data_IF_909893646625
#
_entry.id   IF_909893646625
#
_cell.length_a   1.000
_cell.length_b   1.000
_cell.length_c   1.000
_cell.angle_alpha   90.00
_cell.angle_beta   90.00
_cell.angle_gamma   90.00
#
_symmetry.space_group_name_H-M   'P 1'
#
loop_
_entity.id
_entity.type
_entity.pdbx_description
1 polymer ?
#
# COMPACT_ATOMS: atom_id res chain seq x y z
N UNK A 1 4.61 -3.99 -1.28
CA UNK A 1 3.84 -3.74 -0.34
C UNK A 1 1.91 -3.86 -1.09
N UNK A 2 1.89 -5.29 -1.90
CA UNK A 2 0.24 -4.87 -3.31
C UNK A 2 -0.74 -4.87 -2.01
N UNK A 3 -1.00 -4.46 -2.65
CA UNK A 3 -3.20 -4.18 -1.97
C UNK A 3 -3.36 -5.43 -2.45
N UNK A 4 -4.31 -5.95 -1.84
CA UNK A 4 -5.12 -7.68 -2.18
C UNK A 4 -6.34 -7.22 -2.24
N UNK A 5 -6.97 -5.52 -2.44
CA UNK A 5 -8.15 -5.39 -2.64
C UNK A 5 -8.03 -4.40 -4.33
N UNK A 6 -7.46 -5.45 -5.06
CA UNK A 6 -7.06 -4.57 -6.68
C UNK A 6 -7.73 -5.53 -7.70
N UNK A 7 -7.65 -4.15 -9.05
CA UNK A 7 -8.11 -4.69 -9.93
C UNK A 7 -7.12 -4.36 -11.09
N UNK A 8 -6.42 -5.65 -11.46
CA UNK A 8 -5.23 -6.20 -12.43
C UNK A 8 -4.16 -4.94 -11.86
N UNK A 9 -3.74 -5.63 -10.61
CA UNK A 9 -2.75 -4.33 -10.06
C UNK A 9 -3.29 -3.11 -9.37
N UNK A 10 -4.11 -2.72 -10.06
CA UNK A 10 -4.68 -1.47 -9.61
C UNK A 10 -5.05 -1.38 -8.24
N UNK A 11 -4.87 -0.40 -6.78
CA UNK A 11 -5.51 -0.95 -5.49
C UNK A 11 -6.94 0.18 -5.55
N UNK A 12 -8.08 -0.57 -5.41
CA UNK A 12 -9.24 -0.37 -4.94
C UNK A 12 -9.10 1.11 -4.19
N UNK A 13 -8.87 0.79 -2.92
CA UNK A 13 -8.67 1.53 -1.29
C UNK A 13 -8.35 3.32 -2.21
N UNK A 14 -7.37 3.62 -2.40
CA UNK A 14 -6.64 5.02 -3.51
C UNK A 14 -7.46 5.10 -4.51
N UNK A 15 -8.10 4.40 -5.41
CA UNK A 15 -9.30 4.78 -6.09
C UNK A 15 -10.24 5.74 -5.57
N UNK A 16 -10.81 4.45 -4.57
CA UNK A 16 -12.33 5.54 -3.94
C UNK A 16 -12.26 6.28 -3.09
N UNK A 17 -11.53 6.71 -2.23
CA UNK A 17 -10.84 7.68 -1.22
C UNK A 17 -11.54 9.18 -1.94
N UNK A 18 -11.51 9.46 -2.97
CA UNK A 18 -11.32 10.35 -3.78
C UNK A 18 -12.74 11.16 -3.93
N UNK A 19 -13.59 9.94 -3.72
CA UNK A 19 -14.94 10.44 -3.37
C UNK A 19 -15.99 10.78 -2.41
N UNK A 20 -15.38 10.39 -1.26
CA UNK A 20 -15.86 10.70 -0.17
C UNK A 20 -14.87 11.69 0.57
N UNK A 21 -13.82 12.31 -0.26
CA UNK A 21 -12.87 13.43 -0.16
C UNK A 21 -13.89 14.32 -0.55
N UNK A 22 -14.00 14.71 -1.71
CA UNK A 22 -14.69 15.81 -2.38
C UNK A 22 -15.92 15.82 -1.95
N UNK A 23 -17.04 15.11 -2.05
CA UNK A 23 -18.01 15.14 -1.08
C UNK A 23 -18.30 15.68 -0.17
N UNK A 24 -17.18 15.38 1.13
CA UNK A 24 -17.60 15.98 2.21
C UNK A 24 -17.08 17.44 2.23
N UNK A 25 -15.58 17.42 1.60
CA UNK A 25 -15.13 18.50 1.55
C UNK A 25 -16.57 19.70 0.95
N UNK A 26 -17.07 19.69 -0.28
CA UNK A 26 -18.21 20.34 -1.09
C UNK A 26 -19.31 20.19 0.16
N UNK A 27 -19.68 19.20 0.72
CA UNK A 27 -20.66 19.88 2.32
C UNK A 27 -20.51 20.92 2.41
N UNK A 28 -19.48 20.86 3.59
CA UNK A 28 -18.82 21.99 4.12
C UNK A 28 -18.94 23.35 3.22
N UNK A 29 -18.22 23.44 2.16
CA UNK A 29 -18.27 24.28 1.52
C UNK A 29 -19.61 25.04 1.00
N UNK A 30 -20.66 24.54 0.91
CA UNK A 30 -22.02 24.46 -0.23
C UNK A 30 -22.82 24.58 1.09
N UNK A 31 -22.50 24.69 2.59
CA UNK A 31 -23.14 24.97 4.07
C UNK A 31 -22.82 26.04 4.02
N UNK A 32 -21.22 26.54 4.33
CA UNK A 32 -20.89 27.58 4.49
C UNK A 32 -21.48 28.76 3.55
N UNK A 33 -21.17 28.72 2.02
CA UNK A 33 -21.47 29.13 1.40
C UNK A 33 -23.04 29.85 1.07
N UNK A 34 -23.91 28.70 1.37
CA UNK A 34 -25.62 28.79 1.70
C UNK A 34 -25.58 29.75 2.69
N UNK A 35 -25.20 29.61 3.88
CA UNK A 35 -25.35 30.39 5.35
C UNK A 35 -24.89 31.82 4.98
N UNK A 36 -23.55 32.27 4.26
CA UNK A 36 -23.21 33.49 4.09
C UNK A 36 -24.30 34.19 2.56
N UNK A 37 -24.27 33.28 1.86
CA UNK A 37 -25.49 34.20 0.60
C UNK A 37 -26.93 34.17 0.33
N UNK A 38 -27.36 33.35 1.38
CA UNK A 38 -28.80 33.30 1.96
C UNK A 38 -29.63 32.37 0.73
N UNK A 39 -28.56 31.74 0.02
CA UNK A 39 -29.10 30.76 -0.74
C UNK A 39 -29.71 29.82 -0.58
N UNK A 40 -30.85 29.26 -0.54
CA UNK A 40 -31.69 27.91 -0.27
C UNK A 40 -31.13 26.68 -1.39
N UNK A 41 -31.08 26.47 -2.41
CA UNK A 41 -30.55 25.65 -3.33
C UNK A 41 -29.14 24.82 -2.49
N UNK A 42 -27.81 25.80 -2.44
CA UNK A 42 -26.63 25.49 -1.76
C UNK A 42 -26.71 24.34 -0.03
N UNK A 43 -27.96 24.45 0.46
CA UNK A 43 -28.27 23.80 1.99
C UNK A 43 -28.80 22.31 0.79
N UNK A 44 -29.33 22.44 -0.46
CA UNK A 44 -30.11 21.08 -1.02
C UNK A 44 -28.83 20.45 -1.36
N UNK A 45 -27.97 21.18 -1.85
CA UNK A 45 -26.70 20.46 -2.77
C UNK A 45 -25.65 19.98 -1.80
N UNK A 46 -25.54 20.69 -0.31
CA UNK A 46 -25.19 20.19 0.47
C UNK A 46 -25.18 19.01 1.07
N UNK A 47 -26.87 18.79 1.22
CA UNK A 47 -27.66 17.36 1.63
C UNK A 47 -26.74 16.29 0.88
N UNK A 48 -27.20 16.41 -0.27
CA UNK A 48 -26.78 14.94 -1.34
C UNK A 48 -25.79 14.67 -1.43
N UNK A 49 -24.65 15.92 -1.53
CA UNK A 49 -23.24 15.57 -1.35
C UNK A 49 -23.06 14.96 0.01
N UNK A 50 -23.49 15.32 0.95
CA UNK A 50 -23.41 14.45 2.51
C UNK A 50 -24.16 12.94 2.32
N UNK A 51 -24.79 12.35 2.03
CA UNK A 51 -25.36 11.82 1.78
C UNK A 51 -24.04 10.51 0.55
N UNK A 52 -23.74 11.32 -0.70
CA UNK A 52 -23.58 10.52 -1.35
C UNK A 52 -21.79 10.60 -0.53
N UNK A 53 -20.69 11.18 0.50
CA UNK A 53 -20.17 11.09 1.33
C UNK A 53 -20.05 9.98 1.49
N UNK A 54 -21.30 9.60 2.76
CA UNK A 54 -21.42 8.60 3.59
C UNK A 54 -21.11 7.28 3.00
N UNK A 55 -22.34 7.09 1.52
CA UNK A 55 -22.59 6.32 0.91
C UNK A 55 -21.19 5.95 0.22
N UNK A 56 -20.24 6.75 -0.43
CA UNK A 56 -19.06 6.33 -0.78
C UNK A 56 -17.93 6.29 0.12
N UNK A 57 -17.46 6.50 1.37
CA UNK A 57 -17.02 6.74 2.47
C UNK A 57 -16.90 4.81 2.64
N UNK A 58 -18.19 4.73 3.26
CA UNK A 58 -18.70 3.02 3.34
C UNK A 58 -18.25 1.62 2.35
N UNK A 59 -18.49 2.47 1.17
CA UNK A 59 -17.49 1.72 -0.13
C UNK A 59 -16.30 1.57 -0.12
N UNK A 60 -15.61 2.74 0.20
CA UNK A 60 -13.98 2.94 -0.10
C UNK A 60 -13.43 2.16 1.38
N UNK A 61 -14.24 2.09 2.46
CA UNK A 61 -13.85 1.34 3.03
C UNK A 61 -13.70 -0.30 3.73
N UNK A 62 -14.38 -0.84 2.97
CA UNK A 62 -13.95 -2.22 2.35
C UNK A 62 -13.04 -2.75 1.88
N UNK A 63 -12.23 -1.98 0.81
CA UNK A 63 -10.86 -2.14 0.22
C UNK A 63 -10.08 -2.13 1.23
N UNK A 64 -9.76 -0.52 2.09
CA UNK A 64 -9.43 -0.55 2.91
C UNK A 64 -9.08 -1.59 4.24
N UNK A 65 -9.95 -1.71 4.95
CA UNK A 65 -10.17 -2.82 5.28
C UNK A 65 -9.52 -4.26 5.39
N UNK A 66 -9.59 -4.53 4.09
CA UNK A 66 -9.23 -5.78 3.33
C UNK A 66 -7.51 -5.38 3.85
N UNK A 67 -7.39 -4.34 2.93
CA UNK A 67 -5.70 -4.29 3.16
C UNK A 67 -5.12 -3.59 4.79
N UNK A 68 -6.00 -3.20 5.29
CA UNK A 68 -5.74 -3.73 6.91
C UNK A 68 -4.93 -4.67 7.40
N UNK A 69 -6.01 -5.94 7.14
CA UNK A 69 -6.34 -7.26 7.86
C UNK A 69 -4.49 -7.92 6.86
N UNK A 70 -5.09 -7.70 5.39
CA UNK A 70 -3.93 -9.04 4.56
C UNK A 70 -2.56 -8.03 4.09
N UNK A 71 -2.41 -6.75 4.10
CA UNK A 71 -1.39 -6.22 3.39
C UNK A 71 -0.30 -5.33 4.62
N UNK A 72 -1.17 -4.70 5.51
CA UNK A 72 -0.60 -4.00 7.01
C UNK A 72 0.23 -5.06 7.86
N UNK A 73 1.62 -4.91 7.81
CA UNK A 73 2.19 -6.04 8.82
C UNK A 73 2.10 -5.49 10.11
N UNK A 74 1.34 -7.02 10.88
CA UNK A 74 0.96 -6.49 12.70
C UNK A 74 1.58 -6.26 13.25
N UNK A 75 3.26 -5.95 13.88
CA UNK A 75 3.90 -6.09 14.70
C UNK A 75 4.85 -4.61 13.65
N UNK A 76 4.13 -3.48 13.11
CA UNK A 76 4.51 -2.60 12.99
C UNK A 76 4.47 -0.94 12.76
N UNK A 77 5.06 0.05 12.59
CA UNK A 77 4.76 1.36 12.63
C UNK A 77 3.34 1.40 11.57
N UNK A 78 3.44 0.93 10.43
CA UNK A 78 2.21 0.94 9.48
C UNK A 78 1.16 0.39 10.29
N UNK A 79 0.77 -0.48 10.86
CA UNK A 79 -0.18 -0.63 11.60
C UNK A 79 -0.84 0.16 12.94
N UNK A 80 -0.13 0.95 13.60
CA UNK A 80 -0.31 1.70 14.45
C UNK A 80 -1.01 2.61 13.58
N UNK A 81 -0.48 3.52 12.73
CA UNK A 81 -0.87 4.44 11.81
C UNK A 81 -2.31 4.30 11.05
N UNK A 82 -2.11 2.74 10.40
CA UNK A 82 -3.48 2.51 9.73
C UNK A 82 -4.72 2.09 10.90
N UNK A 83 -4.41 1.65 11.97
CA UNK A 83 -5.45 1.72 12.90
C UNK A 83 -5.93 3.08 13.24
N UNK A 84 -5.11 3.98 13.81
CA UNK A 84 -5.20 5.55 14.22
C UNK A 84 -6.17 6.31 13.13
N UNK A 85 -5.61 5.44 11.13
CA UNK A 85 -6.27 6.43 10.23
C UNK A 85 -7.48 6.03 9.71
N UNK A 86 -8.03 4.78 10.12
CA UNK A 86 -9.20 4.03 10.02
C UNK A 86 -9.87 4.48 11.39
N UNK A 87 -9.41 4.72 12.32
CA UNK A 87 -10.61 5.28 13.72
C UNK A 87 -10.67 6.52 13.47
N UNK A 88 -10.16 7.01 12.99
CA UNK A 88 -10.30 9.21 12.51
C UNK A 88 -11.13 9.23 11.27
N UNK A 89 -10.88 7.75 10.32
CA UNK A 89 -12.27 7.70 8.90
C UNK A 89 -13.70 7.22 9.50
N UNK A 90 -13.85 6.74 10.89
CA UNK A 90 -14.94 6.15 11.47
C UNK A 90 -15.39 7.04 11.87
N UNK A 91 -14.93 8.03 12.97
CA UNK A 91 -15.29 8.96 13.54
C UNK A 91 -15.93 9.89 12.86
N UNK A 92 -15.20 10.36 12.04
CA UNK A 92 -15.84 11.76 10.68
C UNK A 92 -16.44 10.89 9.66
N UNK A 93 -17.02 9.94 9.63
CA UNK A 93 -18.37 9.40 8.62
C UNK A 93 -19.14 9.06 9.82
N UNK A 94 -19.01 9.35 11.08
CA UNK A 94 -20.26 8.71 12.40
C UNK A 94 -20.62 10.55 12.27
N UNK A 95 -19.75 11.27 12.57
CA UNK A 95 -19.74 12.83 12.63
C UNK A 95 -21.13 13.71 11.63
N UNK A 96 -20.42 13.16 9.63
CA UNK A 96 -21.00 13.32 8.91
C UNK A 96 -22.41 12.86 8.91
N UNK A 97 -22.62 11.56 9.33
CA UNK A 97 -23.78 10.83 9.53
C UNK A 97 -24.91 11.58 10.67
N UNK A 98 -24.11 12.17 12.12
CA UNK A 98 -25.04 12.13 12.87
C UNK A 98 -25.67 14.11 12.37
N UNK A 99 -24.69 14.89 11.43
CA UNK A 99 -25.15 16.13 10.70
C UNK A 99 -26.59 15.85 9.90
N UNK A 100 -26.24 14.51 9.02
CA UNK A 100 -27.06 14.54 8.29
C UNK A 100 -28.31 14.06 8.32
N UNK A 101 -28.43 13.47 9.68
CA UNK A 101 -29.94 13.36 10.71
C UNK A 101 -29.98 14.14 11.12
N UNK A 102 -29.15 15.05 11.88
CA UNK A 102 -29.35 16.17 12.79
C UNK A 102 -30.40 17.34 11.96
N UNK A 103 -29.83 17.51 10.65
CA UNK A 103 -30.43 18.54 9.34
C UNK A 103 -31.85 18.29 9.22
N UNK A 104 -32.11 16.97 9.76
CA UNK A 104 -34.09 16.69 9.42
C UNK A 104 -34.51 17.10 10.85
N UNK A 105 -34.33 17.72 11.97
CA UNK A 105 -34.74 18.21 13.06
C UNK A 105 -35.21 19.50 12.77
N UNK A 106 -36.60 19.49 13.34
CA UNK A 106 -36.89 21.10 13.39
C UNK A 106 -36.46 21.94 13.71
N UNK A 107 -35.39 21.43 15.17
CA UNK A 107 -34.63 22.84 15.53
C UNK A 107 -33.05 22.45 15.16
N UNK A 108 -32.44 22.12 13.71
CA UNK A 108 -31.68 22.28 13.45
C UNK A 108 -30.95 23.24 13.12
N UNK A 109 -29.98 23.88 14.03
CA UNK A 109 -29.40 25.19 13.86
C UNK A 109 -28.24 24.87 13.04
N UNK A 110 -28.09 25.84 11.75
CA UNK A 110 -26.46 26.12 10.90
C UNK A 110 -25.39 25.62 11.51
N UNK A 111 -25.85 26.57 12.55
CA UNK A 111 -24.22 26.95 13.63
C UNK A 111 -23.76 25.18 14.22
N UNK A 112 -24.84 24.77 14.41
CA UNK A 112 -23.98 23.07 14.89
C UNK A 112 -23.85 22.19 13.77
N UNK A 113 -24.53 22.26 12.68
CA UNK A 113 -24.13 21.38 11.36
C UNK A 113 -23.04 22.12 11.04
N UNK A 114 -22.35 23.16 11.27
CA UNK A 114 -21.46 23.78 10.47
C UNK A 114 -19.97 23.14 11.20
N UNK A 115 -20.53 23.61 12.48
CA UNK A 115 -19.69 22.75 13.83
C UNK A 115 -18.95 20.98 13.41
N UNK A 116 -20.18 20.73 13.27
CA UNK A 116 -19.87 19.08 12.83
C UNK A 116 -19.11 18.25 11.81
N UNK A 117 -19.74 19.68 10.77
CA UNK A 117 -18.82 18.86 9.47
C UNK A 117 -17.35 20.11 9.45
N UNK A 118 -17.00 20.83 9.99
CA UNK A 118 -15.95 21.43 10.42
C UNK A 118 -14.82 20.91 11.07
N UNK A 119 -15.02 19.99 12.29
CA UNK A 119 -14.91 19.09 13.29
C UNK A 119 -14.47 17.93 12.20
N UNK A 120 -15.92 17.21 11.58
CA UNK A 120 -15.12 16.35 10.39
C UNK A 120 -14.50 16.31 9.69
N UNK A 121 -13.94 17.18 8.40
CA UNK A 121 -13.40 17.63 7.81
C UNK A 121 -11.99 17.54 8.46
N UNK A 122 -12.08 18.23 9.70
CA UNK A 122 -10.70 18.44 10.43
C UNK A 122 -10.27 17.00 10.48
N UNK A 123 -11.07 16.04 11.19
CA UNK A 123 -10.47 14.86 10.67
C UNK A 123 -10.31 13.86 9.71
N UNK A 124 -11.01 14.39 8.79
CA UNK A 124 -10.74 13.88 7.15
C UNK A 124 -9.20 14.31 6.64
N UNK A 125 -9.12 15.84 7.06
CA UNK A 125 -7.67 16.54 6.70
C UNK A 125 -6.14 15.66 7.24
N UNK A 126 -6.54 15.12 8.63
CA UNK A 126 -5.63 14.38 9.48
C UNK A 126 -5.61 12.77 9.39
N UNK A 127 -6.64 12.58 8.78
CA UNK A 127 -7.03 10.69 8.81
C UNK A 127 -5.86 10.81 6.90
N UNK A 128 -6.10 12.20 5.82
CA UNK A 128 -5.64 12.07 4.71
C UNK A 128 -4.31 12.65 5.01
N UNK A 129 -3.10 13.26 5.47
CA UNK A 129 -2.30 13.04 5.48
C UNK A 129 -1.32 11.84 6.08
N UNK A 130 -2.47 10.87 7.22
CA UNK A 130 -2.11 9.97 7.71
C UNK A 130 -2.07 8.82 6.46
N UNK A 131 -2.91 8.84 5.89
CA UNK A 131 -3.16 8.17 4.39
C UNK A 131 -2.32 8.14 3.50
N UNK A 132 -1.81 9.30 3.13
CA UNK A 132 -0.86 9.43 2.54
C UNK A 132 0.92 9.30 3.21
N UNK A 133 0.79 9.11 4.23
CA UNK A 133 2.27 8.61 4.57
C UNK A 133 2.30 6.99 4.52
N UNK A 134 0.78 6.48 4.99
CA UNK A 134 1.10 5.26 4.84
C UNK A 134 1.60 4.50 3.25
N UNK A 135 1.11 5.26 2.14
CA UNK A 135 1.23 5.29 0.52
C UNK A 135 3.03 5.41 0.83
N UNK A 136 3.04 6.99 0.93
CA UNK A 136 4.59 7.49 0.24
C UNK A 136 5.53 7.09 1.83
N UNK A 137 5.47 6.61 2.89
CA UNK A 137 6.50 5.95 3.84
C UNK A 137 6.74 5.18 3.82
N UNK A 138 5.40 4.28 4.32
CA UNK A 138 5.00 2.87 4.85
C UNK A 138 5.18 2.18 3.22
N UNK A 139 5.16 2.03 2.19
CA UNK A 139 4.74 1.67 1.05
C UNK A 139 3.71 0.77 0.46
N UNK A 140 2.54 1.10 1.91
CA UNK A 140 1.21 0.31 1.49
C UNK A 140 0.48 0.55 0.13
N UNK A 141 -0.50 -0.29 0.03
CA UNK A 141 -0.29 -0.51 -1.72
C UNK A 141 0.33 -0.25 -2.75
N UNK A 142 1.20 0.01 -2.56
CA UNK A 142 2.53 0.27 -3.72
C UNK A 142 3.37 -0.65 -4.38
N UNK A 143 2.68 -1.20 -5.74
CA UNK A 143 4.40 -1.94 -6.45
C UNK A 143 4.65 -1.16 -7.33
N UNK A 144 6.13 -2.13 -6.86
CA UNK A 144 7.27 -1.50 -7.31
C UNK A 144 7.80 -1.71 -8.67
N UNK A 145 7.29 -2.24 -9.06
CA UNK A 145 7.95 -3.06 -10.06
C UNK A 145 8.40 -2.02 -11.58
N UNK A 146 9.73 -2.31 -11.84
CA UNK A 146 10.32 -1.58 -13.23
C UNK A 146 9.50 -2.08 -14.48
N UNK A 147 9.94 -1.08 -15.02
CA UNK A 147 9.66 -1.68 -17.01
C UNK A 147 10.29 -2.70 -16.84
N UNK A 148 10.05 -3.67 -17.98
CA UNK A 148 10.16 -5.02 -17.85
C UNK A 148 10.16 -6.03 -17.16
N UNK A 149 10.50 -5.11 -15.66
CA UNK A 149 10.22 -6.66 -14.68
C UNK A 149 8.97 -7.64 -14.55
N UNK A 150 8.58 -7.75 -15.78
CA UNK A 150 7.33 -8.64 -15.59
C UNK A 150 6.16 -8.52 -15.12
N UNK A 151 5.53 -9.81 -14.52
CA UNK A 151 4.58 -9.84 -13.53
C UNK A 151 5.12 -10.60 -11.90
N UNK A 152 4.23 -10.11 -11.47
CA UNK A 152 4.82 -10.33 -10.14
C UNK A 152 4.64 -12.24 -9.90
N UNK A 153 5.73 -12.71 -9.85
CA UNK A 153 5.92 -13.95 -8.64
C UNK A 153 6.17 -14.15 -7.52
N UNK A 154 5.21 -15.30 -6.97
CA UNK A 154 6.12 -15.77 -5.58
C UNK A 154 5.24 -16.62 -5.57
N UNK A 155 6.09 -17.58 -4.54
CA UNK A 155 5.73 -18.77 -4.63
C UNK A 155 6.09 -19.21 -3.19
N UNK A 156 5.05 -19.96 -2.50
CA UNK A 156 5.91 -20.89 -1.40
C UNK A 156 6.22 -22.13 -1.07
N UNK A 157 6.91 -22.54 -0.74
CA UNK A 157 7.57 -23.81 -0.49
C UNK A 157 7.69 -24.19 0.98
N UNK A 158 7.42 -25.37 1.60
CA UNK A 158 7.46 -25.33 2.41
C UNK A 158 7.53 -26.91 2.65
N UNK A 159 8.76 -27.30 2.07
CA UNK A 159 9.73 -29.10 2.20
C UNK A 159 10.40 -29.02 2.95
N UNK A 160 10.87 -29.86 3.60
CA UNK A 160 12.03 -30.21 4.51
C UNK A 160 13.16 -30.39 3.67
N UNK A 161 14.58 -29.57 3.71
CA UNK A 161 15.22 -29.89 2.80
C UNK A 161 16.10 -28.70 2.80
N UNK A 162 17.72 -29.04 2.43
CA UNK A 162 18.66 -27.90 2.14
C UNK A 162 18.37 -27.50 0.53
N UNK A 163 18.12 -28.14 -0.65
CA UNK A 163 17.87 -27.91 -1.59
C UNK A 163 16.71 -27.49 -2.15
N UNK A 164 16.36 -26.81 -2.95
CA UNK A 164 14.93 -26.50 -3.35
C UNK A 164 14.94 -25.98 -4.55
N UNK A 165 13.69 -26.54 -5.82
CA UNK A 165 13.45 -26.04 -6.97
C UNK A 165 12.40 -24.66 -6.72
N UNK A 166 13.22 -23.37 -7.04
CA UNK A 166 12.68 -22.50 -7.34
C UNK A 166 11.97 -21.70 -8.41
N UNK A 167 12.46 -22.39 -9.52
CA UNK A 167 11.99 -21.82 -10.74
C UNK A 167 12.17 -22.91 -11.98
N UNK A 168 11.42 -22.88 -12.77
CA UNK A 168 11.99 -23.71 -14.22
C UNK A 168 12.74 -22.51 -14.85
N UNK A 169 13.79 -23.94 -15.64
CA UNK A 169 14.80 -22.86 -16.54
C UNK A 169 14.29 -22.67 -17.94
N UNK A 170 14.48 -20.73 -17.63
CA UNK A 170 13.85 -19.57 -18.98
C UNK A 170 12.82 -19.20 -18.27
N UNK A 171 12.07 -19.82 -16.92
CA UNK A 171 11.21 -18.71 -16.48
C UNK A 171 11.01 -17.76 -16.33
N UNK A 172 12.23 -16.94 -16.05
CA UNK A 172 13.23 -15.78 -16.16
C UNK A 172 13.41 -14.94 -16.50
N UNK A 173 13.12 -14.12 -17.48
CA UNK A 173 14.19 -13.25 -18.72
C UNK A 173 15.16 -12.11 -17.56
N UNK A 174 16.24 -11.89 -18.31
CA UNK A 174 17.00 -11.36 -18.30
C UNK A 174 16.83 -10.35 -17.38
N UNK A 175 17.36 -9.93 -15.92
CA UNK A 175 16.53 -8.45 -15.28
C UNK A 175 15.25 -8.64 -14.24
N UNK A 176 14.44 -9.77 -14.55
CA UNK A 176 13.66 -10.19 -13.71
C UNK A 176 14.18 -10.77 -12.71
N UNK A 177 12.72 -10.57 -11.32
CA UNK A 177 12.90 -10.94 -10.27
C UNK A 177 12.22 -12.04 -10.12
N UNK A 178 11.80 -13.08 -9.04
CA UNK A 178 11.00 -13.36 -8.46
C UNK A 178 10.90 -14.23 -7.19
N UNK A 179 10.14 -13.82 -5.98
CA UNK A 179 10.12 -14.02 -4.70
C UNK A 179 9.33 -15.54 -4.65
N UNK A 180 10.61 -15.91 -3.71
CA UNK A 180 10.25 -17.23 -3.37
C UNK A 180 10.28 -17.26 -1.82
N UNK A 181 9.30 -17.78 -0.79
CA UNK A 181 9.13 -18.23 0.48
C UNK A 181 9.68 -19.72 0.60
N UNK A 182 10.35 -19.87 1.51
CA UNK A 182 11.20 -21.31 1.89
C UNK A 182 10.97 -21.79 3.07
N UNK A 183 10.11 -22.24 3.97
CA UNK A 183 10.17 -22.63 4.97
C UNK A 183 10.11 -21.36 6.25
N UNK A 184 9.38 -20.20 5.49
CA UNK A 184 9.24 -18.66 6.35
C UNK A 184 10.16 -17.86 5.69
N UNK A 185 11.12 -18.10 5.16
CA UNK A 185 12.38 -17.46 4.46
C UNK A 185 11.71 -16.67 2.83
N UNK A 186 12.07 -15.51 3.14
CA UNK A 186 12.41 -14.90 1.72
C UNK A 186 13.18 -14.33 1.18
N UNK A 187 13.09 -14.78 -0.10
CA UNK A 187 14.23 -14.97 -0.94
C UNK A 187 13.96 -14.31 -2.20
N UNK A 188 14.68 -13.67 -2.86
CA UNK A 188 14.74 -12.86 -4.20
C UNK A 188 15.50 -13.66 -5.03
N UNK A 189 14.93 -14.72 -6.31
CA UNK A 189 15.57 -15.26 -7.79
C UNK A 189 15.60 -14.06 -8.53
N UNK A 190 16.46 -14.04 -9.37
CA UNK A 190 16.96 -13.25 -10.51
C UNK A 190 17.33 -13.95 -11.16
N UNK A 191 17.24 -13.53 -12.22
CA UNK A 191 17.87 -13.53 -13.72
C UNK A 191 18.95 -12.78 -14.29
N UNK A 192 20.50 -13.10 -14.58
CA UNK A 192 21.53 -11.97 -14.94
C UNK A 192 21.70 -12.24 -16.31
N UNK A 193 22.54 -11.74 -16.97
CA UNK A 193 23.08 -12.17 -18.42
C UNK A 193 24.02 -14.07 -18.01
N UNK A 194 24.85 -13.75 -16.72
CA UNK A 194 25.78 -14.88 -16.27
C UNK A 194 24.78 -16.27 -16.20
N UNK A 195 23.36 -16.02 -15.32
CA UNK A 195 22.59 -17.21 -14.63
C UNK A 195 21.89 -16.77 -13.98
N UNK A 196 21.13 -17.36 -13.21
CA UNK A 196 20.28 -17.30 -12.16
C UNK A 196 21.24 -17.10 -10.67
N UNK A 197 20.65 -16.03 -10.17
CA UNK A 197 20.83 -15.60 -8.88
C UNK A 197 20.07 -15.64 -7.56
N UNK A 198 20.50 -15.74 -6.10
CA UNK A 198 19.40 -15.80 -5.33
C UNK A 198 20.19 -14.98 -4.04
N UNK A 199 19.40 -14.26 -3.55
CA UNK A 199 19.58 -13.71 -1.97
C UNK A 199 18.65 -13.27 -1.65
N UNK A 200 18.78 -12.23 -0.15
CA UNK A 200 17.91 -12.18 0.85
C UNK A 200 16.74 -11.31 -0.04
N UNK A 201 15.75 -11.62 0.31
CA UNK A 201 14.52 -10.41 0.04
C UNK A 201 14.37 -9.33 0.76
N UNK A 202 15.22 -9.33 2.20
CA UNK A 202 14.97 -7.93 3.07
C UNK A 202 16.20 -7.30 2.40
N UNK A 203 15.65 -5.89 2.45
CA UNK A 203 16.51 -4.79 2.36
C UNK A 203 17.08 -4.55 3.98
N UNK A 204 18.67 -4.95 4.15
CA UNK A 204 18.96 -4.49 5.08
C UNK A 204 19.04 -2.95 6.14
N UNK A 205 18.80 -2.00 5.36
CA UNK A 205 18.02 -0.57 5.81
C UNK A 205 17.03 -0.39 6.59
N UNK A 206 15.74 -0.68 5.98
CA UNK A 206 14.09 -0.62 6.68
C UNK A 206 13.73 -2.31 6.22
N UNK A 207 14.21 -3.09 5.51
CA UNK A 207 13.04 -4.57 5.44
C UNK A 207 12.97 -4.21 4.10
N UNK A 208 12.92 -3.20 3.36
CA UNK A 208 11.82 -3.56 1.87
C UNK A 208 12.23 -4.70 1.02
N UNK A 209 11.04 -5.38 0.81
CA UNK A 209 11.26 -6.12 -0.34
C UNK A 209 12.33 -6.08 -1.77
N UNK A 210 13.39 -6.65 -1.96
CA UNK A 210 14.36 -6.93 -2.91
C UNK A 210 13.96 -7.16 -4.11
N UNK A 211 12.75 -8.36 -4.46
CA UNK A 211 12.19 -8.65 -5.16
C UNK A 211 10.91 -7.89 -5.97
N UNK A 212 10.51 -6.89 -5.14
CA UNK A 212 9.83 -6.11 -6.05
C UNK A 212 10.74 -4.30 -6.14
N UNK A 213 11.83 -4.66 -6.30
CA UNK A 213 13.35 -3.63 -6.98
C UNK A 213 13.19 -3.77 -8.43
N UNK A 214 14.06 -3.00 -8.82
CA UNK A 214 14.99 -3.15 -10.19
C UNK A 214 15.98 -4.55 -10.07
N UNK A 215 16.29 -4.42 -10.28
CA UNK A 215 17.74 -5.53 -10.92
C UNK A 215 18.09 -4.72 -12.22
N UNK A 216 19.25 -4.38 -12.82
CA UNK A 216 19.90 -4.07 -13.65
C UNK A 216 21.33 -4.31 -13.43
N UNK A 217 22.25 -5.38 -14.12
CA UNK A 217 24.07 -5.46 -14.26
C UNK A 217 24.60 -6.06 -13.21
N UNK A 218 23.24 -7.21 -12.85
CA UNK A 218 23.74 -7.68 -11.20
C UNK A 218 23.77 -6.94 -10.18
N UNK A 219 22.92 -5.87 -10.20
CA UNK A 219 22.81 -4.75 -9.13
C UNK A 219 21.47 -4.29 -8.84
N UNK A 220 20.90 -4.98 -7.84
CA UNK A 220 19.21 -4.46 -7.25
C UNK A 220 19.25 -3.39 -6.59
N UNK A 221 18.18 -3.11 -6.96
CA UNK A 221 17.71 -1.05 -6.51
C UNK A 221 16.74 -1.96 -4.97
N UNK A 222 16.93 -1.40 -3.96
CA UNK A 222 15.72 -1.44 -3.23
C UNK A 222 14.66 -0.46 -3.73
N UNK A 223 13.45 -0.36 -4.02
CA UNK A 223 12.32 0.28 -3.91
C UNK A 223 11.84 1.56 -2.85
N UNK A 224 12.26 1.26 -1.79
CA UNK A 224 12.02 2.22 -0.57
C UNK A 224 12.84 3.27 -0.17
N UNK A 225 14.00 3.11 -0.73
CA UNK A 225 14.94 4.50 -0.65
C UNK A 225 16.31 4.32 -1.30
N UNK A 226 16.22 3.71 -2.13
CA UNK A 226 17.15 3.36 -3.18
C UNK A 226 18.58 2.57 -2.74
N UNK A 227 18.95 2.31 -1.64
CA UNK A 227 19.86 1.02 -1.28
C UNK A 227 19.79 0.05 -2.60
N UNK A 228 21.45 0.09 -2.87
CA UNK A 228 21.52 -0.88 -4.09
C UNK A 228 22.94 -2.05 -3.32
N UNK A 229 22.62 -3.52 -3.84
CA UNK A 229 23.24 -4.34 -3.58
C UNK A 229 23.58 -5.06 -4.73
N UNK A 230 24.98 -5.82 -4.74
CA UNK A 230 25.58 -6.95 -5.80
C UNK A 230 24.55 -8.01 -5.72
N UNK A 231 23.95 -8.29 -6.43
CA UNK A 231 23.14 -10.03 -6.62
C UNK A 231 23.74 -11.12 -6.46
N UNK A 232 25.36 -11.05 -6.84
CA UNK A 232 26.19 -11.99 -6.70
C UNK A 232 26.98 -12.04 -5.30
N UNK A 233 27.19 -11.47 -4.76
CA UNK A 233 28.02 -10.97 -3.76
C UNK A 233 27.51 -10.51 -2.37
N UNK A 234 26.27 -9.72 -2.36
CA UNK A 234 25.19 -9.51 -1.18
C UNK A 234 25.70 -7.71 -0.75
N UNK A 235 26.85 -7.63 -0.93
CA UNK A 235 27.91 -6.36 -0.90
C UNK A 235 26.75 -4.94 -1.47
N UNK A 236 26.88 -3.75 -0.37
CA UNK A 236 26.07 -2.79 -0.72
C UNK A 236 26.91 -2.62 -1.60
N UNK A 237 26.53 -0.92 -2.47
CA UNK A 237 26.48 -0.50 -3.63
C UNK A 237 26.30 0.87 -3.27
N UNK A 238 25.34 1.05 -2.80
CA UNK A 238 24.56 2.30 -2.80
C UNK A 238 23.75 2.15 -1.83
N UNK A 239 24.51 3.56 -0.60
CA UNK A 239 23.21 4.08 0.54
C UNK A 239 21.99 3.66 0.41
N UNK A 240 21.21 3.71 1.30
CA UNK A 240 21.29 4.60 2.64
C UNK A 240 21.52 2.89 3.39
N UNK A 241 21.56 1.50 2.76
CA UNK A 241 21.83 0.22 3.78
C UNK A 241 23.64 0.49 4.17
N UNK A 242 23.91 0.16 4.74
CA UNK A 242 25.16 -0.19 5.49
C UNK A 242 25.58 -1.75 5.53
N UNK A 243 24.83 -2.38 5.47
CA UNK A 243 24.65 -3.62 5.33
C UNK A 243 25.07 -4.95 4.22
N UNK A 244 25.78 -5.79 3.98
CA UNK A 244 25.43 -6.38 3.21
C UNK A 244 24.43 -7.23 3.64
N UNK A 245 23.82 -7.89 2.25
CA UNK A 245 22.77 -8.82 1.99
C UNK A 245 22.72 -10.33 2.05
N UNK A 246 22.22 -11.79 2.55
CA UNK A 246 22.89 -12.84 2.22
C UNK A 246 22.73 -13.06 0.90
N UNK A 247 23.39 -13.89 0.65
CA UNK A 247 23.29 -14.69 -0.98
C UNK A 247 23.55 -15.91 -0.97
N UNK A 248 23.10 -16.87 -1.48
CA UNK A 248 22.60 -18.15 -1.85
C UNK A 248 23.21 -19.15 -3.06
N UNK A 249 23.76 -20.15 -2.76
CA UNK A 249 24.45 -20.74 -3.77
C UNK A 249 23.69 -20.88 -4.50
N UNK A 250 23.20 -21.19 -5.69
CA UNK A 250 22.34 -21.55 -7.16
C UNK A 250 22.61 -22.31 -8.02
N UNK A 251 22.27 -23.56 -8.14
CA UNK A 251 22.36 -24.46 -9.55
C UNK A 251 21.18 -24.34 -10.32
N UNK A 252 21.92 -24.87 -11.58
CA UNK A 252 21.04 -24.90 -12.69
C UNK A 252 20.83 -26.18 -13.62
N UNK A 253 20.19 -27.33 -13.49
CA UNK A 253 20.41 -28.56 -14.21
C UNK A 253 19.28 -29.05 -13.89
N UNK A 254 19.06 -30.51 -15.11
CA UNK A 254 17.87 -30.69 -15.28
C UNK A 254 16.12 -29.53 -15.87
N UNK A 255 16.85 -28.68 -16.18
CA UNK A 255 15.45 -27.54 -16.76
C UNK A 255 14.94 -26.94 -15.84
N UNK A 256 15.64 -27.38 -14.05
CA UNK A 256 15.14 -26.58 -13.12
C UNK A 256 16.30 -25.68 -12.13
N UNK A 257 16.39 -24.76 -11.93
CA UNK A 257 16.99 -23.86 -11.06
C UNK A 257 16.82 -23.99 -9.55
N UNK A 258 17.79 -24.74 -8.38
CA UNK A 258 17.54 -24.45 -7.42
C UNK A 258 18.24 -23.65 -6.40
N UNK A 259 17.96 -23.67 -5.12
CA UNK A 259 18.42 -22.39 -3.86
C UNK A 259 18.81 -23.60 -3.35
N UNK A 260 20.20 -23.71 -2.32
CA UNK A 260 20.71 -24.14 -1.36
C UNK A 260 20.47 -23.20 -0.04
N UNK A 261 19.79 -23.84 1.00
CA UNK A 261 19.98 -23.10 2.24
C UNK A 261 21.00 -23.97 3.09
N UNK A 262 21.62 -23.08 4.05
CA UNK A 262 22.72 -23.98 4.78
C UNK A 262 21.72 -24.64 6.12
#
# INVERSE_FOLDING_TARGET
MQSKANIKGHPLHPILIVFPVAFFTGTLFFDCWGAFSDHAPYFDTAYHLQVLGIFTALVAAVPGFIDYLRVVPPESSAKKRATSHGLLNIGMTIMFSIACIYRQSLNAHITVLLLLETAGFACMAIAGWMGGTLVYRNQIAVHNLYAEAGKWKEELIDTPGKSFVVAASGELKVNQLKLVIINGKRIAIGKTAEGYVAFDDHCSHKGGSLADGAMICGTVQCPWHGSQFSVTTGAVKAGPAKEAIPVYPVSEHDGKVYVTLE
#
